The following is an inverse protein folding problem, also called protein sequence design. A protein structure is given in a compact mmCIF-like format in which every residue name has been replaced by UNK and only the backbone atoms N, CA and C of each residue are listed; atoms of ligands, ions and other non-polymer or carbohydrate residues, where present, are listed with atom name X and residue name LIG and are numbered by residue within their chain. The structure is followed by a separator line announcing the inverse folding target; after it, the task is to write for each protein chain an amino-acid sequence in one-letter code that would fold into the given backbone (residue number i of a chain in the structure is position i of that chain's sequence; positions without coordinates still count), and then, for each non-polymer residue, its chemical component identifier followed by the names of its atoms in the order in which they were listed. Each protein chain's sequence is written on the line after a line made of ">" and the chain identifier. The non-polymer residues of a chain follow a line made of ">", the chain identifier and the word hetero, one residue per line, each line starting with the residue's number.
data_IF_863798754021
#
_entry.id   IF_863798754021
#
_cell.length_a   1.000
_cell.length_b   1.000
_cell.length_c   1.000
_cell.angle_alpha   90.00
_cell.angle_beta   90.00
_cell.angle_gamma   90.00
#
_symmetry.space_group_name_H-M   'P 1'
#
loop_
_entity.id
_entity.type
_entity.pdbx_description
1 polymer ?
#
# COMPACT_ATOMS: atom_id res chain seq x y z
N UNK A 1 -0.10 -5.38 23.65
CA UNK A 1 0.62 -5.74 22.76
C UNK A 1 1.65 -5.03 22.86
N UNK A 2 3.11 -4.82 22.89
CA UNK A 2 4.06 -3.50 23.69
C UNK A 2 4.13 -3.72 22.21
N UNK A 3 4.37 -2.08 22.32
CA UNK A 3 4.66 -1.17 20.88
C UNK A 3 6.57 -1.32 21.42
N UNK A 4 7.17 -2.04 20.77
CA UNK A 4 8.56 -2.91 21.19
C UNK A 4 9.46 -1.66 20.60
N UNK A 5 10.18 -0.59 21.76
CA UNK A 5 11.26 0.47 21.61
C UNK A 5 12.58 -0.47 22.01
N UNK A 6 12.41 -1.52 21.59
CA UNK A 6 13.63 -2.42 22.15
C UNK A 6 14.73 -3.00 21.30
N UNK A 7 16.14 -2.38 21.58
CA UNK A 7 16.99 -2.64 21.08
C UNK A 7 17.73 -2.07 19.96
N UNK A 8 18.56 -1.02 20.07
CA UNK A 8 19.32 -0.49 19.17
C UNK A 8 20.57 -0.92 19.12
N UNK A 9 20.43 -1.99 18.73
CA UNK A 9 21.47 -3.12 18.04
C UNK A 9 21.43 -4.09 16.92
N UNK A 10 22.00 -4.61 16.46
CA UNK A 10 21.64 -5.41 14.91
C UNK A 10 21.27 -6.82 15.32
N UNK A 11 21.60 -7.37 16.29
CA UNK A 11 21.51 -8.88 16.45
C UNK A 11 19.66 -8.59 17.45
N UNK A 12 19.33 -7.55 17.87
CA UNK A 12 18.21 -6.98 18.40
C UNK A 12 17.05 -6.55 17.35
N UNK A 13 17.61 -6.47 16.59
CA UNK A 13 16.68 -5.70 15.46
C UNK A 13 16.22 -7.15 14.77
N UNK A 14 17.45 -8.11 14.10
CA UNK A 14 17.20 -9.09 13.70
C UNK A 14 16.12 -9.90 14.37
N UNK A 15 16.23 -10.19 16.10
CA UNK A 15 15.42 -11.43 16.59
C UNK A 15 14.01 -10.44 16.39
N UNK A 16 13.94 -9.33 16.57
CA UNK A 16 12.31 -8.86 16.59
C UNK A 16 11.31 -8.42 15.12
N UNK A 17 12.45 -8.50 14.08
CA UNK A 17 12.15 -9.03 12.65
C UNK A 17 11.75 -10.25 12.59
N UNK A 18 12.72 -11.32 13.06
CA UNK A 18 12.31 -13.02 12.80
C UNK A 18 11.13 -13.13 13.06
N UNK A 19 10.71 -12.37 14.54
CA UNK A 19 9.83 -13.30 15.67
C UNK A 19 8.45 -12.34 16.15
N UNK A 20 8.74 -11.34 15.26
CA UNK A 20 7.48 -10.76 15.06
C UNK A 20 7.09 -9.44 13.95
N UNK A 21 7.83 -9.11 13.52
CA UNK A 21 7.78 -8.68 11.86
C UNK A 21 7.27 -9.58 11.34
N UNK A 22 8.24 -10.69 10.60
CA UNK A 22 8.11 -11.74 9.55
C UNK A 22 7.15 -12.01 9.96
N UNK A 23 6.43 -12.96 10.99
CA UNK A 23 5.20 -13.71 10.86
C UNK A 23 3.83 -12.42 10.61
N UNK A 24 4.06 -11.31 11.34
CA UNK A 24 2.68 -10.41 11.35
C UNK A 24 2.82 -9.65 9.67
N UNK A 25 3.58 -9.60 9.17
CA UNK A 25 3.55 -9.48 7.67
C UNK A 25 2.96 -10.22 6.82
N UNK A 26 2.84 -11.73 7.38
CA UNK A 26 1.93 -12.53 6.65
C UNK A 26 0.68 -13.15 7.33
N UNK A 27 0.23 -12.22 8.55
CA UNK A 27 -0.58 -12.55 9.44
C UNK A 27 -2.29 -11.64 8.70
N UNK A 28 -3.47 -12.26 8.66
CA UNK A 28 -4.35 -11.64 8.32
C UNK A 28 -5.55 -10.79 9.26
N UNK A 29 -5.33 -10.69 10.47
CA UNK A 29 -5.42 -10.04 11.54
C UNK A 29 -4.58 -8.41 11.60
N UNK A 30 -5.27 -7.65 12.37
CA UNK A 30 -4.61 -6.11 12.90
C UNK A 30 -3.52 -6.46 13.68
N UNK A 31 -2.58 -5.60 13.31
CA UNK A 31 -1.76 -5.69 13.96
C UNK A 31 -1.02 -4.37 15.08
N UNK A 32 -0.60 -4.59 15.99
CA UNK A 32 -0.60 -3.43 16.98
C UNK A 32 -1.70 -3.20 17.51
N UNK A 33 -1.56 -1.94 18.94
CA UNK A 33 -3.11 -1.44 19.15
C UNK A 33 -3.76 -0.76 18.35
N UNK A 34 -4.84 -0.90 18.44
CA UNK A 34 -5.79 -0.07 17.55
C UNK A 34 -6.41 1.13 17.73
N UNK A 35 -6.00 1.54 18.94
CA UNK A 35 -6.03 3.35 19.69
C UNK A 35 -4.84 3.88 18.45
N UNK A 36 -3.31 3.12 18.52
CA UNK A 36 -2.24 3.82 17.85
C UNK A 36 -2.62 3.56 16.43
N UNK A 37 -2.85 2.75 15.81
CA UNK A 37 -3.18 2.22 14.54
C UNK A 37 -4.38 3.74 14.24
N UNK A 38 -5.43 4.00 14.90
CA UNK A 38 -6.38 5.16 14.56
C UNK A 38 -5.68 6.11 15.15
N UNK A 39 -4.95 6.65 15.45
CA UNK A 39 -4.40 7.86 15.79
C UNK A 39 -3.19 8.01 15.03
N UNK A 40 -2.61 7.42 14.19
CA UNK A 40 -1.64 7.33 13.31
C UNK A 40 -2.28 7.49 12.20
N UNK A 41 -3.22 6.87 11.73
CA UNK A 41 -3.92 6.85 10.18
C UNK A 41 -4.91 8.44 10.32
N UNK A 42 -5.44 8.58 11.46
CA UNK A 42 -6.25 9.72 11.58
C UNK A 42 -5.23 11.02 11.13
N UNK A 43 -3.78 10.96 11.94
CA UNK A 43 -2.87 11.81 11.60
C UNK A 43 -2.70 11.60 10.18
N UNK A 44 -1.85 11.05 9.42
CA UNK A 44 -2.13 10.98 7.98
C UNK A 44 -3.20 11.59 7.35
N UNK A 45 -4.05 11.12 7.67
CA UNK A 45 -5.10 11.84 6.93
C UNK A 45 -5.01 13.16 7.17
N UNK A 46 -5.45 13.35 8.20
CA UNK A 46 -5.85 15.17 7.71
C UNK A 46 -3.82 15.73 7.53
N UNK A 47 -3.28 15.33 8.22
CA UNK A 47 -2.10 15.93 7.67
C UNK A 47 -1.91 15.82 6.29
N UNK A 48 -2.04 14.64 5.39
CA UNK A 48 -1.91 14.96 3.90
C UNK A 48 -3.41 15.53 3.51
N UNK A 49 -4.41 15.63 4.31
CA UNK A 49 -5.43 16.38 3.44
C UNK A 49 -5.12 18.11 3.20
N UNK A 50 -4.81 18.27 4.47
CA UNK A 50 -3.70 19.66 4.57
C UNK A 50 -2.74 19.79 3.65
N UNK A 51 -2.11 19.10 3.86
CA UNK A 51 -0.51 19.58 3.11
C UNK A 51 -0.92 19.17 1.51
N UNK A 52 -1.21 18.10 1.44
CA UNK A 52 -1.69 17.83 -0.54
C UNK A 52 -2.66 18.66 -0.94
N UNK A 53 -4.23 18.82 0.07
CA UNK A 53 -5.11 19.21 -0.21
C UNK A 53 -5.46 18.16 -1.37
N UNK A 54 -5.61 16.86 -0.85
CA UNK A 54 -6.54 16.08 -1.75
C UNK A 54 -7.84 16.03 -1.54
N UNK A 55 -9.14 15.11 -2.71
CA UNK A 55 -10.32 15.02 -2.31
C UNK A 55 -10.57 13.70 -3.23
N UNK A 56 -11.55 13.19 -3.12
CA UNK A 56 -12.10 11.83 -3.18
C UNK A 56 -13.58 11.56 -3.29
N UNK A 57 -13.74 11.04 -4.29
CA UNK A 57 -15.29 10.90 -4.99
C UNK A 57 -15.83 9.20 -4.18
N UNK A 58 -15.57 9.40 -2.91
CA UNK A 58 -15.67 7.63 -2.22
C UNK A 58 -17.26 7.63 -2.34
N UNK A 59 -17.99 8.33 -1.64
CA UNK A 59 -19.11 8.37 -1.52
C UNK A 59 -20.26 8.29 -2.85
N UNK A 60 -19.89 8.95 -3.71
CA UNK A 60 -20.25 8.88 -4.74
C UNK A 60 -20.26 7.46 -5.16
N UNK A 61 -18.92 7.51 -5.34
CA UNK A 61 -18.81 5.57 -5.78
C UNK A 61 -19.82 4.73 -5.34
N UNK A 62 -19.56 4.95 -3.64
CA UNK A 62 -20.94 4.01 -3.20
C UNK A 62 -22.26 4.14 -3.77
N UNK A 63 -22.65 5.76 -3.65
CA UNK A 63 -24.27 5.87 -4.10
C UNK A 63 -24.24 4.83 -5.81
N UNK A 64 -23.52 5.23 -6.36
CA UNK A 64 -23.44 4.65 -7.75
C UNK A 64 -23.42 2.94 -7.77
N UNK A 65 -22.77 2.17 -6.89
CA UNK A 65 -23.14 0.88 -6.68
C UNK A 65 -21.53 -0.07 -7.05
N UNK A 66 -20.38 1.32 -7.48
CA UNK A 66 -19.57 0.47 -7.83
C UNK A 66 -18.52 -0.05 -7.04
N UNK A 67 -19.04 -0.11 -5.70
CA UNK A 67 -18.20 -0.37 -4.73
C UNK A 67 -18.86 -0.84 -3.68
N UNK A 68 -19.13 -1.81 -3.02
CA UNK A 68 -20.52 -1.71 -1.57
C UNK A 68 -19.25 -2.37 -0.08
N UNK A 69 -19.91 -1.84 0.85
CA UNK A 69 -18.84 -2.01 1.78
C UNK A 69 -18.99 -3.66 2.46
N UNK A 70 -20.05 -4.64 2.15
CA UNK A 70 -20.41 -5.49 2.43
C UNK A 70 -19.92 -6.60 1.29
N UNK A 71 -19.15 -6.16 0.39
CA UNK A 71 -18.39 -6.85 -0.58
C UNK A 71 -16.99 -7.19 -0.40
N UNK A 72 -16.35 -8.32 -0.55
CA UNK A 72 -14.73 -7.93 -0.89
C UNK A 72 -14.46 -7.58 -2.13
N UNK A 73 -13.49 -6.47 -2.17
CA UNK A 73 -13.03 -5.95 -3.73
C UNK A 73 -11.34 -6.17 -3.60
N UNK A 74 -10.63 -6.27 -5.08
CA UNK A 74 -9.41 -6.07 -5.24
C UNK A 74 -9.33 -4.48 -5.91
N UNK A 75 -8.79 -3.59 -5.08
CA UNK A 75 -8.44 -2.52 -5.74
C UNK A 75 -7.25 -2.11 -6.42
N UNK A 76 -7.48 -1.82 -7.52
CA UNK A 76 -6.50 -2.26 -8.42
C UNK A 76 -6.13 -0.52 -8.45
N UNK A 77 -5.20 0.03 -7.99
CA UNK A 77 -4.48 1.86 -7.76
C UNK A 77 -3.93 2.15 -9.12
N UNK A 78 -4.12 3.08 -9.18
CA UNK A 78 -2.56 3.95 -10.12
C UNK A 78 -3.21 5.61 -9.93
N UNK A 79 -1.88 6.04 -10.36
CA UNK A 79 -1.00 5.49 -10.82
C UNK A 79 0.16 4.82 -9.25
N UNK A 80 0.78 4.30 -9.66
CA UNK A 80 2.04 3.91 -8.44
C UNK A 80 2.84 4.80 -7.97
N UNK A 81 2.70 5.55 -8.41
CA UNK A 81 3.87 6.89 -8.61
C UNK A 81 5.17 6.95 -7.68
N UNK A 82 5.88 7.35 -7.09
CA UNK A 82 7.28 7.12 -7.31
C UNK A 82 6.91 6.50 -5.66
N UNK A 83 6.02 6.62 -4.41
CA UNK A 83 5.93 5.71 -3.50
C UNK A 83 4.80 5.81 -2.65
N UNK A 84 3.90 5.47 -3.74
CA UNK A 84 2.45 5.06 -3.73
C UNK A 84 1.92 5.13 -2.41
N UNK A 85 1.93 6.83 -2.02
CA UNK A 85 1.53 7.51 -0.64
C UNK A 85 0.04 7.60 -0.91
N UNK A 86 -0.89 8.11 -1.75
CA UNK A 86 -2.57 7.83 -1.59
C UNK A 86 -2.57 6.68 -1.13
N UNK A 87 -2.17 5.33 -1.63
CA UNK A 87 -3.09 4.00 -1.72
C UNK A 87 -3.09 3.59 -0.16
N UNK A 88 -1.49 4.07 0.76
CA UNK A 88 -1.09 3.82 1.71
C UNK A 88 -2.27 4.96 3.04
N UNK A 89 -2.26 6.02 2.35
CA UNK A 89 -2.89 7.05 3.17
C UNK A 89 -4.53 6.60 3.60
N UNK A 90 -5.32 6.13 2.26
CA UNK A 90 -6.64 5.89 2.05
C UNK A 90 -6.99 4.51 2.85
N UNK A 91 -6.29 3.57 2.41
CA UNK A 91 -6.54 1.99 2.91
C UNK A 91 -6.53 2.13 4.31
N UNK A 92 -5.12 2.99 4.56
CA UNK A 92 -4.81 3.06 6.27
C UNK A 92 -5.99 3.36 7.06
N UNK A 93 -6.56 4.89 6.32
CA UNK A 93 -7.89 5.81 7.16
C UNK A 93 -8.78 4.97 7.29
N UNK A 94 -9.44 4.01 6.00
CA UNK A 94 -10.69 3.82 5.61
C UNK A 94 -10.65 2.17 6.53
N UNK A 95 -9.99 1.65 6.41
CA UNK A 95 -9.41 0.28 7.76
C UNK A 95 -9.79 1.19 9.18
N UNK A 96 -8.96 1.95 9.65
CA UNK A 96 -8.79 2.29 10.81
C UNK A 96 -10.52 3.19 11.63
N UNK A 97 -11.20 4.16 10.31
CA UNK A 97 -12.26 4.34 10.68
C UNK A 97 -13.10 4.06 10.55
N UNK A 98 -13.20 2.35 9.97
CA UNK A 98 -14.29 1.69 9.70
C UNK A 98 -15.25 2.09 8.38
N UNK A 99 -14.55 3.05 7.36
CA UNK A 99 -15.23 3.43 6.08
C UNK A 99 -14.97 2.83 5.07
N UNK A 100 -16.04 2.35 4.12
CA UNK A 100 -17.54 3.01 4.52
C UNK A 100 -18.45 2.22 4.80
N UNK A 101 -18.59 1.79 6.71
CA UNK A 101 -19.46 0.86 7.26
C UNK A 101 -19.40 -0.31 6.97
N UNK A 102 -19.47 -1.41 7.93
CA UNK A 102 -19.99 -2.80 7.27
C UNK A 102 -18.92 -3.75 7.58
N UNK A 103 -18.06 -3.95 6.78
CA UNK A 103 -17.03 -5.19 7.25
C UNK A 103 -15.63 -4.27 7.74
N UNK A 104 -16.27 -4.23 9.23
CA UNK A 104 -14.83 -3.58 10.08
C UNK A 104 -13.32 -4.28 9.83
N UNK A 105 -11.92 -4.35 9.73
CA UNK A 105 -10.98 -4.51 9.61
C UNK A 105 -10.18 -5.71 8.63
N UNK A 106 -11.16 -6.06 7.63
CA UNK A 106 -10.78 -6.27 6.05
C UNK A 106 -10.05 -5.68 5.06
N UNK A 107 -9.42 -4.33 5.04
CA UNK A 107 -9.27 -3.65 3.87
C UNK A 107 -7.64 -3.46 3.98
N UNK A 108 -7.17 -3.97 3.17
CA UNK A 108 -5.35 -3.90 3.36
C UNK A 108 -4.92 -3.48 2.37
N UNK A 109 -3.26 -2.72 2.26
CA UNK A 109 -2.60 -2.11 1.60
C UNK A 109 -1.97 -3.41 1.08
N UNK A 110 -1.25 -3.59 -0.07
CA UNK A 110 -0.32 -4.31 -0.80
C UNK A 110 0.76 -3.42 -0.90
N UNK A 111 1.93 -4.20 -0.21
CA UNK A 111 3.29 -2.90 -0.15
C UNK A 111 4.61 -4.15 -0.41
N UNK A 112 5.46 -3.94 -1.12
CA UNK A 112 6.83 -4.45 -1.95
C UNK A 112 7.45 -5.23 -0.34
N UNK A 113 7.74 -6.95 -0.24
CA UNK A 113 7.78 -7.62 1.05
C UNK A 113 9.16 -6.60 1.55
N UNK A 114 10.31 -6.52 0.43
CA UNK A 114 11.38 -5.61 1.01
C UNK A 114 10.99 -4.29 2.04
N UNK A 115 10.27 -3.53 1.98
CA UNK A 115 9.74 -2.15 2.90
C UNK A 115 9.32 -2.94 4.11
N UNK A 116 8.57 -4.13 4.34
CA UNK A 116 8.43 -4.91 5.65
C UNK A 116 9.45 -5.61 6.65
N UNK A 117 10.24 -5.29 6.12
CA UNK A 117 12.19 -5.71 6.37
C UNK A 117 12.72 -4.39 6.85
N UNK A 118 12.59 -2.99 6.51
CA UNK A 118 13.48 -2.01 6.95
C UNK A 118 12.60 -1.46 8.66
N UNK A 119 13.58 -1.33 9.41
CA UNK A 119 13.68 -0.46 11.17
C UNK A 119 12.27 -0.15 10.83
N UNK A 120 11.07 0.25 11.68
CA UNK A 120 10.69 1.31 12.26
C UNK A 120 9.41 1.61 10.93
N UNK A 121 10.11 1.71 9.50
CA UNK A 121 8.87 1.28 8.71
C UNK A 121 8.68 0.24 8.40
N UNK A 122 8.53 -1.05 8.54
CA UNK A 122 7.83 -1.99 9.00
C UNK A 122 7.06 -1.97 9.83
N UNK A 123 6.95 -1.47 11.21
CA UNK A 123 5.90 -1.65 11.77
C UNK A 123 5.02 -0.33 11.77
N UNK A 124 5.27 0.87 10.89
CA UNK A 124 4.48 1.67 10.21
C UNK A 124 3.66 1.51 9.75
N UNK A 125 3.99 0.53 8.41
CA UNK A 125 3.35 -0.55 7.40
C UNK A 125 2.09 -1.05 8.09
N UNK A 126 2.86 -1.72 9.02
CA UNK A 126 1.92 -2.91 9.98
C UNK A 126 0.67 -2.43 10.50
N UNK A 127 1.41 -1.47 11.25
CA UNK A 127 -0.23 -0.43 11.76
C UNK A 127 -0.65 0.08 10.77
N UNK A 128 -0.76 0.48 9.47
CA UNK A 128 -1.28 0.90 8.53
C UNK A 128 -1.85 0.02 8.17
N UNK A 129 -2.42 -1.34 8.85
CA UNK A 129 -3.02 -2.29 8.15
C UNK A 129 -2.20 -2.59 6.68
N UNK A 130 -1.01 -3.10 6.31
CA UNK A 130 0.17 -3.72 4.86
C UNK A 130 0.16 -4.37 5.22
N UNK A 131 0.76 -5.14 4.34
CA UNK A 131 0.70 -6.27 3.80
C UNK A 131 1.84 -6.92 2.96
N UNK A 132 2.81 -7.79 3.30
CA UNK A 132 3.20 -8.37 1.66
C UNK A 132 2.56 -8.65 0.54
N UNK A 133 2.72 -8.43 -0.62
CA UNK A 133 2.51 -8.23 -2.07
C UNK A 133 2.87 -9.74 -2.75
N UNK A 134 3.33 -10.56 -1.88
CA UNK A 134 3.76 -11.66 -2.17
C UNK A 134 2.76 -13.02 -2.31
N UNK A 135 2.88 -13.49 -3.78
CA UNK A 135 1.81 -14.46 -4.10
C UNK A 135 1.28 -15.10 -2.85
N UNK A 136 1.51 -15.54 -1.93
CA UNK A 136 1.21 -16.03 -0.61
C UNK A 136 0.32 -15.52 0.21
N UNK A 137 0.71 -14.83 0.79
CA UNK A 137 0.25 -13.71 0.99
C UNK A 137 -0.93 -13.38 0.99
N UNK A 138 -0.93 -12.48 -0.39
CA UNK A 138 -1.77 -12.03 -1.67
C UNK A 138 -3.00 -12.70 -1.87
N UNK A 139 -2.68 -14.08 -2.25
CA UNK A 139 -3.62 -15.00 -2.14
C UNK A 139 -4.27 -15.42 -0.85
N UNK A 140 -3.66 -15.61 -0.05
CA UNK A 140 -4.05 -15.61 1.66
C UNK A 140 -5.29 -14.39 2.04
N UNK A 141 -5.38 -13.75 1.81
CA UNK A 141 -6.14 -12.52 2.41
C UNK A 141 -7.01 -12.53 1.10
N UNK A 142 -6.92 -12.78 -0.11
CA UNK A 142 -7.87 -12.43 -0.80
C UNK A 142 -9.06 -13.75 -0.40
N UNK A 143 -8.37 -15.16 -0.47
CA UNK A 143 -9.12 -16.28 -0.12
C UNK A 143 -9.92 -15.88 1.39
N UNK A 144 -9.62 -15.10 2.56
CA UNK A 144 -10.17 -14.87 3.94
C UNK A 144 -11.04 -13.92 3.53
N UNK A 145 -11.52 -13.77 2.68
CA UNK A 145 -12.48 -12.24 2.37
C UNK A 145 -12.07 -10.73 2.50
N UNK A 146 -10.67 -10.44 2.58
CA UNK A 146 -9.96 -9.43 2.46
C UNK A 146 -9.59 -8.33 0.93
N UNK A 147 -10.46 -7.24 1.55
CA UNK A 147 -10.00 -6.31 0.58
C UNK A 147 -8.76 -5.98 0.21
N UNK A 148 -8.44 -6.03 -0.80
CA UNK A 148 -6.84 -5.71 -0.97
C UNK A 148 -6.24 -4.46 -1.79
N UNK A 149 -5.91 -3.72 -1.91
CA UNK A 149 -5.36 -2.40 -2.30
C UNK A 149 -3.99 -2.86 -3.49
N UNK A 150 -4.05 -2.90 -4.17
CA UNK A 150 -2.29 -3.55 -5.28
C UNK A 150 -2.69 -2.02 -6.59
N UNK A 151 -1.23 -1.66 -6.07
CA UNK A 151 -0.35 -0.97 -7.83
C UNK A 151 0.10 -2.25 -8.84
N UNK A 152 -0.72 -2.89 -9.47
CA UNK A 152 -0.04 -3.50 -10.57
C UNK A 152 0.89 -2.93 -11.50
N UNK A 153 1.60 -1.59 -11.37
CA UNK A 153 2.25 -0.83 -12.51
C UNK A 153 3.55 -1.13 -12.19
N UNK A 154 3.39 -1.39 -10.61
CA UNK A 154 4.84 -1.61 -9.42
C UNK A 154 5.96 -1.07 -10.10
N UNK A 155 7.11 -1.98 -10.44
CA UNK A 155 8.59 -1.41 -10.17
C UNK A 155 8.53 -0.42 -11.50
N UNK A 156 8.02 -1.10 -12.49
CA UNK A 156 8.26 -0.19 -14.00
C UNK A 156 7.66 1.02 -13.83
N UNK A 157 6.65 1.44 -13.48
CA UNK A 157 5.16 2.47 -12.98
C UNK A 157 6.57 3.21 -11.96
N UNK A 158 6.69 2.68 -10.91
CA UNK A 158 7.69 3.80 -9.89
C UNK A 158 8.79 4.15 -10.16
N UNK A 159 9.26 3.72 -11.12
CA UNK A 159 10.84 4.40 -11.52
C UNK A 159 10.77 5.03 -12.98
N UNK A 160 9.40 4.86 -13.57
CA UNK A 160 9.35 5.51 -14.45
C UNK A 160 8.21 6.87 -14.65
N UNK A 161 8.35 7.02 -13.08
CA UNK A 161 7.29 8.83 -12.62
C UNK A 161 8.01 10.11 -13.44
N UNK A 162 6.93 10.50 -13.71
CA UNK A 162 6.67 12.05 -14.41
C UNK A 162 6.27 12.94 -13.80
N UNK A 163 6.72 13.73 -13.03
CA UNK A 163 5.94 14.87 -12.42
C UNK A 163 5.14 15.80 -13.21
N UNK A 164 5.40 16.02 -14.92
CA UNK A 164 5.15 16.26 -15.98
C UNK A 164 4.17 15.44 -17.29
N UNK A 165 4.14 14.46 -16.65
CA UNK A 165 2.94 13.33 -17.31
C UNK A 165 2.41 12.05 -16.45
N UNK A 166 1.57 11.62 -16.13
CA UNK A 166 0.75 10.56 -16.02
C UNK A 166 1.03 9.31 -16.67
N UNK A 167 1.91 8.54 -16.66
CA UNK A 167 2.05 7.20 -17.17
C UNK A 167 1.58 6.12 -16.34
N UNK A 168 0.74 5.47 -16.95
CA UNK A 168 0.33 4.26 -16.00
C UNK A 168 0.90 2.81 -16.91
N UNK A 169 1.42 2.41 -16.60
CA UNK A 169 1.66 0.76 -16.97
C UNK A 169 0.83 -0.12 -15.93
N UNK A 170 1.01 -1.13 -17.31
CA UNK A 170 -0.25 -2.74 -17.33
C UNK A 170 0.75 -3.59 -17.27
N UNK A 171 0.97 -4.51 -15.76
CA UNK A 171 1.95 -5.63 -16.08
C UNK A 171 1.62 -6.66 -17.21
N UNK A 172 2.29 -7.03 -17.92
CA UNK A 172 2.32 -8.31 -18.98
C UNK A 172 2.04 -9.56 -18.28
N UNK A 173 2.25 -9.29 -17.03
CA UNK A 173 1.91 -10.95 -15.84
C UNK A 173 0.70 -10.16 -15.43
N UNK A 174 -0.56 -10.58 -15.41
CA UNK A 174 -1.85 -10.29 -14.80
C UNK A 174 -2.00 -11.24 -13.50
N UNK A 175 -0.75 -11.29 -12.86
CA UNK A 175 -1.44 -12.39 -11.89
C UNK A 175 -2.14 -12.21 -10.56
N UNK A 176 -2.21 -10.71 -10.73
CA UNK A 176 -3.29 -9.95 -9.37
C UNK A 176 -4.46 -10.44 -10.19
N UNK A 177 -5.22 -10.25 -11.68
CA UNK A 177 -6.26 -10.85 -12.40
C UNK A 177 -6.46 -12.14 -12.31
N UNK A 178 -5.51 -13.11 -12.04
CA UNK A 178 -5.70 -14.29 -12.22
C UNK A 178 -6.39 -14.86 -10.49
N UNK A 179 -5.58 -14.03 -8.97
CA UNK A 179 -5.81 -14.09 -7.94
C UNK A 179 -7.38 -13.90 -8.04
N UNK A 180 -7.63 -12.86 -8.30
CA UNK A 180 -8.96 -12.12 -8.57
C UNK A 180 -9.91 -13.00 -8.52
N UNK A 181 -9.72 -13.81 -10.25
CA UNK A 181 -10.68 -14.71 -10.51
C UNK A 181 -11.07 -16.20 -9.97
N UNK A 182 -9.79 -15.99 -9.21
CA UNK A 182 -9.91 -17.37 -8.39
C UNK A 182 -10.29 -17.32 -7.63
N UNK A 183 -10.16 -16.23 -6.51
CA UNK A 183 -11.19 -15.97 -5.22
C UNK A 183 -12.73 -15.09 -5.37
N UNK A 184 -12.91 -14.84 -6.89
CA UNK A 184 -14.36 -14.79 -7.49
C UNK A 184 -14.20 -12.95 -6.59
N UNK A 185 -13.30 -12.25 -6.30
CA UNK A 185 -13.09 -11.01 -5.98
C UNK A 185 -12.97 -10.34 -6.87
N UNK A 186 -14.19 -8.80 -7.42
CA UNK A 186 -14.14 -8.15 -8.32
C UNK A 186 -13.35 -6.96 -8.01
N UNK A 187 -12.74 -6.45 -9.19
CA UNK A 187 -11.76 -5.81 -9.51
C UNK A 187 -12.44 -4.22 -9.33
N UNK A 188 -12.09 -3.27 -8.63
CA UNK A 188 -12.22 -2.04 -8.73
C UNK A 188 -10.96 -0.79 -9.14
N UNK A 189 -11.24 -0.65 -10.54
CA UNK A 189 -10.07 0.82 -11.01
C UNK A 189 -10.13 1.98 -9.78
N UNK A 190 -9.37 2.51 -9.02
CA UNK A 190 -8.92 3.60 -8.55
C UNK A 190 -7.65 4.51 -9.42
N UNK A 191 -8.58 5.94 -9.53
CA UNK A 191 -7.38 6.42 -9.79
C UNK A 191 -6.93 7.48 -8.74
N UNK A 192 -5.54 8.35 -8.75
CA UNK A 192 -5.29 9.18 -7.81
C UNK A 192 -4.50 10.21 -8.80
N UNK A 193 -5.16 11.07 -9.18
CA UNK A 193 -4.87 12.30 -9.66
C UNK A 193 -3.62 13.10 -9.09
N UNK A 194 -2.79 13.85 -9.67
CA UNK A 194 -1.78 14.75 -9.12
C UNK A 194 -0.73 13.45 -8.03
N UNK A 195 -0.50 12.21 -8.17
CA UNK A 195 -0.13 11.18 -7.45
C UNK A 195 1.48 11.36 -7.68
N UNK A 196 1.50 11.90 -9.33
CA UNK A 196 3.15 11.67 -10.01
C UNK A 196 4.16 13.04 -9.83
N UNK A 197 3.00 14.20 -9.38
CA UNK A 197 3.40 15.62 -9.40
C UNK A 197 3.98 16.17 -7.22
N UNK A 198 3.29 15.04 -6.69
CA UNK A 198 4.36 14.80 -5.43
C UNK A 198 5.48 14.92 -5.33
N UNK A 199 6.16 14.34 -6.25
CA UNK A 199 7.67 14.37 -6.04
C UNK A 199 8.50 15.17 -7.69
N UNK A 200 9.41 15.81 -7.03
CA UNK A 200 10.48 16.25 -8.33
C UNK A 200 10.91 15.24 -8.78
N UNK A 201 10.74 15.33 -9.88
CA UNK A 201 11.09 13.80 -10.78
C UNK A 201 12.38 14.26 -11.90
N UNK A 202 13.46 14.68 -11.21
CA UNK A 202 14.11 15.66 -12.16
C UNK A 202 14.76 14.15 -13.31
N UNK A 203 15.33 14.84 -14.61
CA UNK A 203 15.37 13.78 -15.72
C UNK A 203 16.51 12.96 -15.14
N UNK A 204 17.64 13.55 -14.69
CA UNK A 204 18.94 12.50 -14.23
C UNK A 204 18.43 11.56 -12.96
N UNK A 205 17.62 11.84 -12.29
CA UNK A 205 17.65 11.13 -11.24
C UNK A 205 16.26 10.03 -11.75
N UNK A 206 15.55 10.05 -12.75
CA UNK A 206 14.72 8.91 -13.56
C UNK A 206 15.77 8.10 -14.36
N UNK A 207 16.57 8.86 -14.29
CA UNK A 207 17.71 8.01 -15.54
C UNK A 207 18.36 6.97 -14.60
N UNK A 208 19.08 7.77 -13.58
CA UNK A 208 19.42 6.27 -12.71
C UNK A 208 18.43 5.60 -11.54
N UNK A 209 17.77 6.08 -11.69
CA UNK A 209 16.60 5.01 -11.24
C UNK A 209 16.12 3.93 -11.67
N UNK A 210 15.78 4.34 -13.40
CA UNK A 210 15.62 3.45 -14.09
C UNK A 210 17.30 2.14 -14.49
N UNK A 211 18.39 3.02 -14.28
CA UNK A 211 19.91 2.27 -14.92
C UNK A 211 19.54 1.08 -13.64
N UNK A 212 19.60 1.71 -11.87
CA UNK A 212 19.36 0.93 -11.37
C UNK A 212 18.44 -0.80 -11.29
N UNK A 213 17.22 -0.03 -12.31
CA UNK A 213 15.76 -1.12 -12.30
C UNK A 213 16.71 -1.95 -13.30
N UNK A 214 16.99 -1.68 -14.18
CA UNK A 214 17.45 -2.83 -15.33
C UNK A 214 18.64 -3.47 -14.44
N UNK A 215 19.95 -3.12 -13.58
CA UNK A 215 20.72 -3.55 -13.54
C UNK A 215 20.71 -4.41 -12.18
N UNK A 216 19.64 -4.08 -11.42
CA UNK A 216 19.44 -4.66 -9.83
C UNK A 216 18.02 -5.36 -9.76
N UNK A 217 16.93 -4.58 -10.43
CA UNK A 217 15.66 -4.95 -10.36
C UNK A 217 14.96 -4.56 -8.64
N UNK A 218 15.69 -3.05 -8.73
CA UNK A 218 15.53 -2.40 -7.31
C UNK A 218 14.12 -1.16 -7.77
N UNK A 219 13.34 -0.84 -6.71
CA UNK A 219 12.69 0.52 -7.30
C UNK A 219 13.54 2.18 -7.05
N UNK A 220 12.72 3.27 -6.80
CA UNK A 220 13.19 4.58 -6.94
C UNK A 220 14.08 4.39 -5.41
N UNK A 221 15.24 5.20 -5.98
CA UNK A 221 16.69 5.00 -4.87
C UNK A 221 16.02 6.57 -4.09
N UNK A 222 16.03 7.24 -5.20
CA UNK A 222 16.08 8.61 -5.15
C UNK A 222 14.82 9.61 -6.02
N UNK A 223 14.55 10.47 -5.00
CA UNK A 223 13.73 11.47 -5.70
C UNK A 223 13.98 12.90 -5.22
N UNK A 224 13.72 13.63 -5.50
CA UNK A 224 13.99 14.95 -5.47
C UNK A 224 12.75 16.20 -5.18
#
# INVERSE_FOLDING_TARGET
>A
MAVGLLALGGGGWLLWYLLVLRPAAKQLTPWGPEWLARMVSGWLYKFGSWYLNFSHNGEEALKWGIWKDDKQHLWVWHPHGAFTVAALYFVAHWHASNYPGGTRGKRFCAVAPLLLKIPFLAEFLLLCHSRSVDSKTFNALLANGGTVAIQPGGLPEQVATDQNAECLFFPTRLGFIRSAIRYGTPLIPIYAFGENQLYATATWTRRLNLWFYRTLGTGNLVVL
#
